data_IF_232590206461
#
_entry.id   IF_232590206461
#
_cell.length_a   1.000
_cell.length_b   1.000
_cell.length_c   1.000
_cell.angle_alpha   90.00
_cell.angle_beta   90.00
_cell.angle_gamma   90.00
#
_symmetry.space_group_name_H-M   'P 1'
#
loop_
_entity.id
_entity.type
_entity.pdbx_description
1 polymer ?
#
# COMPACT_ATOMS: atom_id res chain seq x y z
N UNK A 1 4.34 -23.30 -2.69
CA UNK A 1 3.76 -21.78 -2.73
C UNK A 1 4.37 -20.67 -3.56
N UNK A 2 4.65 -21.09 -5.07
CA UNK A 2 5.04 -20.18 -5.60
C UNK A 2 4.62 -18.80 -5.64
N UNK A 3 5.29 -17.52 -4.98
CA UNK A 3 5.14 -16.77 -4.79
C UNK A 3 6.14 -16.05 -6.13
N UNK A 4 5.88 -16.05 -7.09
CA UNK A 4 6.35 -15.39 -8.07
C UNK A 4 6.43 -13.60 -8.02
N UNK A 5 6.82 -12.94 -7.32
CA UNK A 5 6.54 -11.53 -7.19
C UNK A 5 6.38 -11.19 -8.41
N UNK A 6 5.45 -10.41 -9.42
CA UNK A 6 5.31 -10.06 -10.16
C UNK A 6 5.64 -8.63 -9.92
N UNK A 7 6.37 -7.60 -10.91
CA UNK A 7 7.07 -6.66 -10.99
C UNK A 7 5.85 -5.45 -10.34
N UNK A 8 4.73 -5.62 -10.25
CA UNK A 8 3.65 -5.23 -9.38
C UNK A 8 3.93 -5.46 -7.98
N UNK A 9 4.50 -6.52 -7.67
CA UNK A 9 4.37 -6.56 -6.28
C UNK A 9 5.72 -6.54 -5.28
N UNK A 10 6.96 -6.06 -6.50
CA UNK A 10 8.18 -5.64 -6.08
C UNK A 10 8.17 -3.82 -6.02
N UNK A 11 6.72 -3.65 -7.01
CA UNK A 11 6.65 -1.90 -6.75
C UNK A 11 6.20 -1.71 -5.83
N UNK A 12 5.07 -2.60 -5.07
CA UNK A 12 4.44 -2.57 -3.80
C UNK A 12 5.26 -2.53 -3.02
N UNK A 13 6.18 -3.50 -2.03
CA UNK A 13 6.85 -3.31 -1.48
C UNK A 13 7.98 -2.17 -1.36
N UNK A 14 8.70 -1.71 -2.68
CA UNK A 14 9.19 -0.66 -2.59
C UNK A 14 8.53 0.49 -2.08
N UNK A 15 7.48 0.70 -2.45
CA UNK A 15 6.55 2.00 -2.10
C UNK A 15 6.31 2.08 -0.51
N UNK A 16 5.68 0.30 0.34
CA UNK A 16 5.51 0.60 1.69
C UNK A 16 6.90 0.72 2.32
N UNK A 17 8.49 0.44 1.91
CA UNK A 17 9.45 0.41 2.27
C UNK A 17 9.73 1.69 2.64
N UNK A 18 9.66 2.78 1.50
CA UNK A 18 9.68 3.98 0.91
C UNK A 18 8.58 5.37 2.47
N UNK A 19 7.61 4.26 2.60
CA UNK A 19 6.65 5.04 3.42
C UNK A 19 7.04 4.44 4.69
N UNK A 20 7.65 2.91 4.64
CA UNK A 20 8.02 3.20 6.44
C UNK A 20 9.28 3.98 7.04
N UNK A 21 9.85 4.06 6.38
CA UNK A 21 11.45 4.34 6.27
C UNK A 21 11.21 6.54 6.00
N UNK A 22 10.02 7.01 5.46
CA UNK A 22 10.24 8.53 5.21
C UNK A 22 8.57 8.64 5.73
N UNK A 23 7.56 7.98 6.05
CA UNK A 23 6.18 8.16 6.27
C UNK A 23 5.73 8.38 5.06
N UNK A 24 4.47 8.36 5.37
CA UNK A 24 3.55 8.04 4.26
C UNK A 24 3.28 9.88 3.43
N UNK A 25 4.00 10.93 4.27
CA UNK A 25 3.46 12.58 4.32
C UNK A 25 4.48 13.15 3.26
N UNK A 26 6.02 12.31 2.86
CA UNK A 26 7.11 12.12 2.52
C UNK A 26 7.01 11.42 1.20
N UNK A 27 5.74 10.41 1.05
CA UNK A 27 5.38 9.90 -0.38
C UNK A 27 4.02 11.01 -0.60
N UNK A 28 4.63 11.76 -1.89
CA UNK A 28 3.68 12.28 -2.99
C UNK A 28 2.41 11.52 -2.95
N UNK A 29 1.13 12.40 -3.36
CA UNK A 29 0.13 12.02 -3.45
C UNK A 29 -0.17 11.06 -4.66
N UNK A 30 0.43 10.94 -5.45
CA UNK A 30 0.21 9.89 -7.18
C UNK A 30 1.00 8.68 -6.10
N UNK A 31 2.20 8.54 -5.82
CA UNK A 31 2.89 7.61 -5.03
C UNK A 31 1.67 6.72 -3.78
N UNK A 32 0.95 7.53 -3.22
CA UNK A 32 0.72 6.79 -2.35
C UNK A 32 -1.01 6.64 -2.96
N UNK A 33 -1.57 6.35 -4.18
CA UNK A 33 -2.67 6.48 -4.98
C UNK A 33 -2.14 5.26 -5.76
N UNK A 34 -0.94 5.03 -6.22
CA UNK A 34 -0.33 3.86 -6.70
C UNK A 34 -0.43 2.93 -5.71
N UNK A 35 0.27 3.59 -4.48
CA UNK A 35 0.72 1.98 -3.15
C UNK A 35 -1.21 1.69 -3.08
N UNK A 36 -2.32 2.58 -3.11
CA UNK A 36 -3.51 1.69 -2.83
C UNK A 36 -3.61 1.31 -3.89
N UNK A 37 -3.64 1.16 -4.97
CA UNK A 37 -4.16 0.75 -6.23
C UNK A 37 -3.34 -1.07 -6.35
N UNK A 38 -2.15 -0.91 -5.87
CA UNK A 38 -1.76 -2.30 -6.29
C UNK A 38 -1.53 -3.11 -4.32
N UNK A 39 -2.59 -2.00 -3.27
CA UNK A 39 -3.04 -3.10 -2.16
C UNK A 39 -4.04 -4.24 -2.89
N UNK A 40 -4.71 -2.94 -3.53
CA UNK A 40 -6.48 -3.10 -3.59
C UNK A 40 -6.48 -4.61 -4.53
N UNK A 41 -5.73 -4.51 -5.70
CA UNK A 41 -5.43 -5.53 -6.60
C UNK A 41 -4.79 -6.81 -5.46
N UNK A 42 -3.94 -6.58 -4.94
CA UNK A 42 -3.96 -7.84 -4.13
C UNK A 42 -4.72 -8.51 -3.71
N UNK A 43 -5.13 -9.74 -3.98
CA UNK A 43 -5.74 -11.02 -3.34
C UNK A 43 -5.33 -11.10 -1.88
N UNK A 44 -6.02 -10.62 -0.92
CA UNK A 44 -5.69 -11.55 0.64
C UNK A 44 -6.95 -11.95 1.21
N UNK A 45 -7.74 -12.81 0.14
CA UNK A 45 -9.25 -13.30 0.64
C UNK A 45 -8.72 -14.76 1.68
N UNK A 46 -7.77 -15.33 1.46
CA UNK A 46 -7.18 -16.33 2.05
C UNK A 46 -6.67 -15.96 3.41
N UNK A 47 -7.24 -15.24 4.28
CA UNK A 47 -6.60 -14.97 5.29
C UNK A 47 -7.46 -14.10 5.88
N UNK A 48 -8.08 -13.78 6.96
CA UNK A 48 -9.14 -12.76 7.61
C UNK A 48 -8.56 -12.11 8.65
N UNK A 49 -7.20 -12.12 8.49
CA UNK A 49 -6.02 -11.54 9.37
C UNK A 49 -5.36 -10.58 8.06
N UNK A 50 -4.97 -11.30 6.80
CA UNK A 50 -4.69 -10.34 5.52
C UNK A 50 -5.74 -9.19 5.34
N UNK A 51 -6.61 -10.07 5.03
CA UNK A 51 -8.12 -8.84 4.87
C UNK A 51 -8.03 -7.67 6.19
N UNK A 52 -7.97 -7.73 7.46
CA UNK A 52 -8.36 -7.01 8.22
C UNK A 52 -7.21 -6.06 8.49
N UNK A 53 -5.71 -6.50 8.14
CA UNK A 53 -4.25 -5.50 8.04
C UNK A 53 -4.54 -4.70 6.29
N UNK A 54 -5.41 -5.26 5.71
CA UNK A 54 -5.55 -4.71 4.00
C UNK A 54 -6.39 -3.00 4.43
N UNK A 55 -7.07 -3.48 4.78
CA UNK A 55 -8.49 -2.37 4.87
C UNK A 55 -7.76 -1.52 6.36
N UNK A 56 -7.24 -1.68 7.52
CA UNK A 56 -6.57 -0.68 7.71
C UNK A 56 -5.30 0.30 7.33
N UNK A 57 -4.21 -0.90 6.54
CA UNK A 57 -3.18 0.13 5.29
C UNK A 57 -4.00 0.81 4.42
N UNK A 58 -5.17 0.67 3.47
CA UNK A 58 -5.70 1.21 2.66
C UNK A 58 -6.87 2.80 3.28
N UNK A 59 -6.83 2.79 4.68
CA UNK A 59 -7.16 3.62 5.64
C UNK A 59 -6.06 4.66 5.91
N UNK A 60 -4.87 4.27 6.47
CA UNK A 60 -4.26 5.18 6.40
C UNK A 60 -3.51 5.87 5.37
N UNK A 61 -3.37 4.98 3.98
CA UNK A 61 -3.08 5.46 3.19
C UNK A 61 -4.04 7.11 2.53
N UNK A 62 -5.14 6.48 2.46
CA UNK A 62 -6.37 7.55 1.93
C UNK A 62 -6.01 8.81 3.26
N UNK A 63 -6.08 8.72 4.76
CA UNK A 63 -5.72 9.66 5.55
C UNK A 63 -4.71 10.74 4.87
N UNK A 64 -3.08 9.65 4.40
CA UNK A 64 -2.06 10.99 4.49
C UNK A 64 -2.31 11.07 3.07
N UNK A 65 -3.04 10.71 1.81
CA UNK A 65 -3.39 11.18 0.80
C UNK A 65 -4.12 12.71 1.38
N UNK A 66 -5.32 12.64 1.83
CA UNK A 66 -5.93 13.83 2.53
C UNK A 66 -5.11 14.87 2.97
N UNK A 67 -4.39 14.78 3.74
CA UNK A 67 -3.37 15.45 4.67
C UNK A 67 -2.25 15.81 3.58
N UNK A 68 -2.10 15.53 2.17
CA UNK A 68 -0.85 15.81 1.73
C UNK A 68 -1.88 16.58 0.33
N UNK A 69 -2.90 16.09 0.02
CA UNK A 69 -3.60 17.09 -0.61
C UNK A 69 -4.20 18.71 0.31
N UNK A 70 -4.19 18.63 1.19
CA UNK A 70 -4.55 19.78 2.00
C UNK A 70 -3.42 20.99 2.42
#
# INVERSE_FOLDING_TARGET
MDYRLTPEDKERIKLLEQVSRKGFKELGAEKLKRLEELVEKKDYSHSGKAARSKKKLLKQINVAIYEVEK
#
